data_IF_274670175797
#
_entry.id   IF_274670175797
#
_cell.length_a   1.000
_cell.length_b   1.000
_cell.length_c   1.000
_cell.angle_alpha   90.00
_cell.angle_beta   90.00
_cell.angle_gamma   90.00
#
_symmetry.space_group_name_H-M   'P 1'
#
loop_
_entity.id
_entity.type
_entity.pdbx_description
1 polymer ?
#
# COMPACT_ATOMS: atom_id res chain seq x y z
N UNK A 1 14.74 -15.10 -12.79
CA UNK A 1 15.30 -14.98 -10.84
C UNK A 1 16.34 -15.67 -11.33
N UNK A 2 17.14 -16.28 -10.07
CA UNK A 2 18.51 -16.06 -9.36
C UNK A 2 18.94 -17.25 -9.75
N UNK A 3 19.72 -18.12 -11.07
CA UNK A 3 20.47 -19.29 -11.07
C UNK A 3 21.11 -19.62 -10.43
N UNK A 4 21.81 -18.65 -10.00
CA UNK A 4 23.13 -18.85 -9.05
C UNK A 4 23.21 -18.49 -7.82
N UNK A 5 21.73 -18.22 -7.57
CA UNK A 5 21.80 -17.71 -5.66
C UNK A 5 22.86 -16.93 -5.12
N UNK A 6 23.30 -15.99 -6.19
CA UNK A 6 24.33 -15.01 -5.28
C UNK A 6 23.11 -13.33 -5.67
N UNK A 7 22.37 -13.26 -5.98
CA UNK A 7 21.51 -12.09 -6.27
C UNK A 7 20.19 -12.16 -5.34
N UNK A 8 20.20 -12.91 -4.90
CA UNK A 8 18.76 -12.94 -4.11
C UNK A 8 18.53 -13.85 -3.07
N UNK A 9 18.32 -13.50 -1.86
CA UNK A 9 18.21 -13.95 -0.35
C UNK A 9 16.70 -13.90 -0.36
N UNK A 10 16.21 -15.40 0.22
CA UNK A 10 14.84 -15.64 1.16
C UNK A 10 14.77 -15.83 2.00
N UNK A 11 14.19 -14.83 3.03
CA UNK A 11 14.33 -14.65 4.48
C UNK A 11 12.51 -14.70 4.87
N UNK A 12 12.27 -16.12 5.77
CA UNK A 12 10.77 -15.62 6.29
C UNK A 12 10.27 -14.64 6.87
N UNK A 13 9.76 -13.28 7.29
CA UNK A 13 9.75 -12.62 8.16
C UNK A 13 8.51 -12.44 8.18
N UNK A 14 8.07 -12.27 9.53
CA UNK A 14 6.90 -11.66 9.70
C UNK A 14 6.65 -9.79 10.29
N UNK A 15 5.86 -9.63 9.21
CA UNK A 15 5.97 -8.32 9.06
C UNK A 15 5.72 -7.62 10.04
N UNK A 16 4.45 -8.38 10.96
CA UNK A 16 3.98 -7.58 11.95
C UNK A 16 4.49 -7.40 13.20
N UNK A 17 6.02 -8.00 13.09
CA UNK A 17 6.69 -7.99 14.22
C UNK A 17 8.49 -6.94 13.52
N UNK A 18 8.27 -6.22 14.80
CA UNK A 18 9.04 -5.54 14.58
C UNK A 18 10.54 -5.69 14.60
N UNK A 19 11.01 -6.75 15.41
CA UNK A 19 12.08 -7.21 15.44
C UNK A 19 12.79 -8.24 14.07
N UNK A 20 11.94 -9.11 13.87
CA UNK A 20 11.49 -9.70 12.73
C UNK A 20 12.07 -9.19 11.04
N UNK A 21 11.37 -8.06 10.95
CA UNK A 21 11.78 -6.69 9.79
C UNK A 21 12.89 -5.95 10.18
N UNK A 22 13.14 -5.81 11.47
CA UNK A 22 14.73 -5.14 11.98
C UNK A 22 15.86 -6.36 11.20
N UNK A 23 15.50 -7.31 11.50
CA UNK A 23 16.80 -8.74 11.81
C UNK A 23 16.55 -8.77 10.12
N UNK A 24 15.37 -8.90 8.71
CA UNK A 24 15.87 -8.39 7.94
C UNK A 24 16.69 -7.69 6.91
N UNK A 25 16.57 -6.40 7.97
CA UNK A 25 16.59 -5.06 7.06
C UNK A 25 18.49 -5.54 7.41
N UNK A 26 18.89 -5.80 8.50
CA UNK A 26 19.90 -6.12 9.59
C UNK A 26 20.66 -7.17 8.13
N UNK A 27 20.21 -8.42 8.30
CA UNK A 27 20.37 -9.26 7.44
C UNK A 27 21.35 -8.86 5.99
N UNK A 28 19.85 -7.77 5.11
CA UNK A 28 20.16 -7.84 4.14
C UNK A 28 21.35 -6.71 3.94
N UNK A 29 21.57 -5.42 5.05
CA UNK A 29 22.92 -4.54 5.27
C UNK A 29 23.96 -5.40 5.23
N UNK A 30 24.05 -6.41 6.16
CA UNK A 30 25.05 -7.59 6.03
C UNK A 30 25.72 -8.41 4.65
N UNK A 31 24.77 -8.34 4.21
CA UNK A 31 25.07 -9.29 2.87
C UNK A 31 25.00 -8.93 1.97
N UNK A 32 24.84 -7.58 1.24
CA UNK A 32 24.52 -6.80 0.31
C UNK A 32 25.03 -5.42 0.60
N UNK A 33 25.61 -4.62 1.73
CA UNK A 33 26.37 -4.04 1.95
C UNK A 33 25.02 -2.61 2.32
N UNK A 34 24.16 -2.67 1.50
CA UNK A 34 23.09 -1.55 1.57
C UNK A 34 21.82 -2.26 1.27
N UNK A 35 20.84 -1.61 1.25
CA UNK A 35 19.48 -1.16 1.04
C UNK A 35 19.46 -0.06 0.90
N UNK A 36 18.76 0.00 -0.88
CA UNK A 36 18.65 1.04 -1.74
C UNK A 36 17.25 1.53 -1.99
N UNK A 37 16.17 0.18 -1.99
CA UNK A 37 14.89 0.40 -2.04
C UNK A 37 14.38 -0.59 -1.11
N UNK A 38 13.42 -0.06 0.29
CA UNK A 38 12.52 -0.97 0.39
C UNK A 38 11.08 -0.83 0.23
N UNK A 39 10.38 -2.08 -0.05
CA UNK A 39 9.49 -2.28 -0.74
C UNK A 39 8.54 -2.99 0.66
N UNK A 40 7.33 -2.35 0.99
CA UNK A 40 6.57 -2.79 2.19
C UNK A 40 5.07 -3.16 1.28
N UNK A 41 4.97 -4.25 0.97
CA UNK A 41 4.47 -4.62 0.06
C UNK A 41 2.90 -5.53 0.68
N UNK A 42 3.25 -6.48 2.07
CA UNK A 42 2.61 -7.60 2.63
C UNK A 42 1.19 -6.82 2.97
N UNK A 43 0.57 -7.49 2.52
CA UNK A 43 -0.94 -6.96 2.73
C UNK A 43 -1.60 -8.41 2.96
N UNK A 44 -3.22 -7.86 3.60
CA UNK A 44 -4.66 -8.81 3.49
C UNK A 44 -5.53 -7.85 3.24
N UNK A 45 -6.78 -8.35 2.87
CA UNK A 45 -7.99 -7.83 2.44
C UNK A 45 -8.74 -8.26 3.87
N UNK A 46 -9.78 -7.47 4.35
CA UNK A 46 -10.63 -7.61 5.44
C UNK A 46 -12.01 -6.84 4.82
N UNK A 47 -13.25 -7.76 4.91
CA UNK A 47 -14.31 -7.31 4.94
C UNK A 47 -14.90 -6.83 6.38
N UNK A 48 -16.54 -5.93 6.30
CA UNK A 48 -17.03 -5.75 7.49
C UNK A 48 -17.13 -4.34 8.05
N UNK A 49 -18.65 -4.15 8.71
CA UNK A 49 -18.73 -2.61 8.81
C UNK A 49 -18.24 -2.60 10.18
N UNK A 50 -18.30 -1.38 10.47
CA UNK A 50 -18.47 -0.90 11.82
C UNK A 50 -18.33 -1.74 12.81
N UNK A 51 -19.78 -2.27 12.59
CA UNK A 51 -20.56 -2.94 13.55
C UNK A 51 -20.71 -4.30 13.38
N UNK A 52 -20.00 -4.74 12.63
CA UNK A 52 -19.73 -6.66 12.34
C UNK A 52 -18.31 -7.02 12.03
N UNK A 53 -17.08 -5.80 12.42
CA UNK A 53 -16.04 -6.23 12.28
C UNK A 53 -15.14 -6.53 14.00
N UNK A 54 -14.90 -7.38 14.29
CA UNK A 54 -14.30 -7.53 15.40
C UNK A 54 -13.11 -6.45 16.23
N UNK A 55 -13.19 -6.76 17.18
CA UNK A 55 -11.47 -5.86 17.82
C UNK A 55 -10.19 -6.53 17.25
N UNK A 56 -10.52 -7.79 17.17
CA UNK A 56 -9.30 -8.58 16.80
C UNK A 56 -9.20 -8.13 15.27
N UNK A 57 -9.99 -8.67 14.13
CA UNK A 57 -9.49 -7.83 12.51
C UNK A 57 -8.98 -6.27 13.07
N UNK A 58 -10.09 -5.44 13.77
CA UNK A 58 -9.31 -4.31 13.48
C UNK A 58 -7.81 -4.10 14.27
N UNK A 59 -7.20 -4.91 15.18
CA UNK A 59 -5.73 -5.22 15.70
C UNK A 59 -5.30 -5.64 14.18
N UNK A 60 -5.37 -6.97 13.79
CA UNK A 60 -4.86 -7.42 13.10
C UNK A 60 -4.58 -6.33 11.54
N UNK A 61 -5.73 -5.90 11.18
CA UNK A 61 -5.34 -4.56 9.71
C UNK A 61 -4.54 -3.81 10.18
N UNK A 62 -4.10 -3.18 11.63
CA UNK A 62 -3.58 -2.19 11.86
C UNK A 62 -2.12 -2.55 12.26
N UNK A 63 -2.04 -3.94 12.53
CA UNK A 63 -0.68 -4.36 12.49
C UNK A 63 0.11 -4.33 11.12
N UNK A 64 -0.86 -4.97 10.20
CA UNK A 64 -0.56 -5.51 8.92
C UNK A 64 -0.02 -4.21 8.24
N UNK A 65 -1.41 -3.27 8.26
CA UNK A 65 -0.84 -1.84 7.29
C UNK A 65 -0.09 -1.05 7.86
N UNK A 66 -0.60 -0.56 8.79
CA UNK A 66 0.24 0.47 9.62
C UNK A 66 1.18 0.30 10.49
N UNK A 67 1.37 -0.59 11.10
CA UNK A 67 2.90 -0.61 11.77
C UNK A 67 3.96 -1.40 11.17
N UNK A 68 3.43 -2.26 10.52
CA UNK A 68 4.50 -3.09 9.43
C UNK A 68 5.38 -1.91 8.44
N UNK A 69 4.55 -0.46 8.21
CA UNK A 69 5.12 0.08 7.19
C UNK A 69 5.90 1.12 8.03
N UNK A 70 5.59 1.47 9.36
CA UNK A 70 6.46 1.95 10.53
C UNK A 70 7.31 1.68 10.73
N UNK A 71 7.61 -0.05 11.15
CA UNK A 71 8.51 -0.56 11.57
C UNK A 71 9.69 -0.98 10.09
N UNK A 72 9.12 -0.74 9.00
CA UNK A 72 10.21 -0.78 7.74
C UNK A 72 10.57 0.56 7.67
N UNK A 73 9.82 1.42 7.77
CA UNK A 73 10.57 2.64 7.99
C UNK A 73 11.68 2.66 9.33
N UNK A 74 11.46 2.25 10.41
CA UNK A 74 12.52 2.40 11.27
C UNK A 74 13.57 1.86 11.56
N UNK A 75 13.30 0.63 10.66
CA UNK A 75 14.54 -0.27 10.30
C UNK A 75 15.83 0.10 9.39
N UNK A 76 15.34 1.07 8.24
CA UNK A 76 16.24 1.21 7.30
C UNK A 76 16.63 3.18 7.20
N UNK A 77 15.43 3.37 7.82
CA UNK A 77 15.73 4.81 7.26
C UNK A 77 17.29 5.33 8.14
N UNK A 78 17.53 5.19 9.08
CA UNK A 78 18.81 5.46 10.03
C UNK A 78 19.93 5.42 8.90
N UNK A 79 19.98 4.34 8.04
CA UNK A 79 20.85 3.83 7.22
C UNK A 79 20.97 4.44 6.06
N UNK A 80 19.63 4.40 5.82
CA UNK A 80 19.50 5.52 4.23
C UNK A 80 19.74 7.30 4.08
N UNK A 81 19.60 7.29 5.37
CA UNK A 81 19.87 8.90 6.12
C UNK A 81 21.68 8.83 5.69
N UNK A 82 22.27 8.06 6.55
CA UNK A 82 23.12 8.20 6.66
C UNK A 82 24.54 7.91 5.32
N UNK A 83 23.48 7.64 4.28
CA UNK A 83 24.24 7.41 2.98
C UNK A 83 23.73 8.98 2.16
N UNK A 84 22.69 9.00 2.82
CA UNK A 84 22.27 10.51 1.83
C UNK A 84 21.42 9.89 0.85
N UNK A 85 21.19 8.59 0.53
CA UNK A 85 20.01 8.18 -0.66
C UNK A 85 19.01 6.68 0.23
N UNK A 86 18.08 6.71 -0.31
CA UNK A 86 17.21 5.93 0.01
C UNK A 86 16.01 5.91 -0.83
N UNK A 87 15.00 4.92 -0.89
CA UNK A 87 13.51 4.72 -1.36
C UNK A 87 12.74 4.21 -0.63
N UNK A 88 11.75 4.46 -0.49
CA UNK A 88 10.72 3.56 0.31
C UNK A 88 9.26 3.59 -0.61
N UNK A 89 8.84 2.42 -0.89
CA UNK A 89 7.76 2.50 -1.90
C UNK A 89 6.55 1.08 -0.73
N UNK A 90 5.75 2.15 -0.35
CA UNK A 90 4.60 1.74 0.47
C UNK A 90 3.50 0.97 -0.39
N UNK A 91 2.96 -0.36 -0.65
CA UNK A 91 1.66 -0.50 -0.91
C UNK A 91 1.04 -0.13 -0.20
N UNK A 92 0.06 0.61 -0.72
CA UNK A 92 -1.37 0.92 -0.41
C UNK A 92 -2.35 0.25 -1.01
N UNK A 93 -3.95 1.32 -1.03
CA UNK A 93 -4.94 0.87 -2.08
C UNK A 93 -5.81 2.14 -2.39
N UNK A 94 -6.59 2.11 -3.59
CA UNK A 94 -7.56 3.07 -3.44
C UNK A 94 -8.46 3.51 -1.75
N UNK A 95 -8.96 2.27 -1.55
CA UNK A 95 -9.51 2.45 -0.08
C UNK A 95 -8.51 3.20 0.79
N UNK A 96 -7.51 3.80 0.55
CA UNK A 96 -6.52 4.61 1.64
C UNK A 96 -6.96 6.05 0.77
N UNK A 97 -7.28 6.48 -0.33
CA UNK A 97 -7.69 7.46 -0.82
C UNK A 97 -9.06 7.93 -0.58
N UNK A 98 -9.83 6.81 -0.87
CA UNK A 98 -11.02 7.05 -1.40
C UNK A 98 -12.18 6.96 -0.49
N UNK A 99 -11.80 5.39 -0.03
CA UNK A 99 -12.78 4.47 1.11
C UNK A 99 -13.20 3.58 0.17
N UNK A 100 -13.20 2.51 0.62
CA UNK A 100 -14.33 1.18 0.02
C UNK A 100 -15.18 0.69 0.54
N UNK A 101 -16.40 0.51 -0.13
CA UNK A 101 -17.83 0.09 0.44
C UNK A 101 -17.59 -1.41 1.23
N UNK A 102 -17.99 -1.47 2.41
CA UNK A 102 -18.23 -2.83 3.24
C UNK A 102 -16.92 -2.80 3.71
N UNK A 103 -15.90 -2.22 3.73
CA UNK A 103 -14.69 -2.97 4.14
C UNK A 103 -13.94 -1.43 5.03
N UNK A 104 -14.43 -1.19 6.40
CA UNK A 104 -14.28 -0.45 6.90
C UNK A 104 -13.02 -0.62 7.63
N UNK A 105 -12.13 -1.81 8.20
CA UNK A 105 -11.13 -1.72 8.66
C UNK A 105 -9.99 -1.60 7.41
N UNK A 106 -10.11 -2.10 6.38
CA UNK A 106 -9.02 -2.24 5.48
C UNK A 106 -9.18 -0.75 5.06
N UNK A 107 -9.92 -0.24 4.91
CA UNK A 107 -10.03 1.30 4.49
C UNK A 107 -9.59 2.11 5.25
N UNK A 108 -9.64 2.44 6.68
CA UNK A 108 -8.58 2.84 7.49
C UNK A 108 -7.38 2.89 7.92
N UNK A 109 -7.36 1.65 7.62
CA UNK A 109 -5.34 0.92 7.55
C UNK A 109 -4.84 0.97 6.72
N UNK A 110 -5.42 1.23 5.28
CA UNK A 110 -4.75 1.92 3.94
C UNK A 110 -4.34 3.57 3.49
N UNK A 111 -5.60 3.85 4.23
CA UNK A 111 -5.60 5.49 4.66
C UNK A 111 -4.41 5.75 5.82
N UNK A 112 -4.36 5.16 6.76
CA UNK A 112 -2.92 5.33 7.32
C UNK A 112 -1.84 5.06 6.72
N UNK A 113 -1.43 4.15 6.14
CA UNK A 113 -0.67 3.78 5.63
C UNK A 113 -0.20 4.87 3.73
N UNK A 114 -1.36 5.38 3.75
CA UNK A 114 -0.95 6.59 3.01
C UNK A 114 -0.21 7.26 3.34
N UNK A 115 -1.06 7.80 4.65
CA UNK A 115 -0.44 9.02 5.19
C UNK A 115 0.63 8.82 6.27
N UNK A 116 1.22 8.15 6.47
CA UNK A 116 2.63 7.43 6.68
C UNK A 116 3.41 7.48 5.48
N UNK A 117 3.00 7.05 4.56
CA UNK A 117 4.31 7.60 3.03
C UNK A 117 4.26 9.17 2.91
N UNK A 118 3.22 10.05 2.83
CA UNK A 118 3.12 11.53 2.88
C UNK A 118 3.88 11.86 3.82
N UNK A 119 3.97 11.67 4.79
CA UNK A 119 4.41 12.06 6.44
C UNK A 119 6.16 11.74 6.05
N UNK A 120 6.62 10.58 5.56
CA UNK A 120 8.02 10.05 5.50
C UNK A 120 8.58 10.98 4.15
N UNK A 121 7.93 11.09 2.90
CA UNK A 121 8.16 11.89 1.90
C UNK A 121 8.15 13.60 2.40
N UNK A 122 7.66 14.06 3.26
CA UNK A 122 7.98 15.66 3.89
C UNK A 122 8.45 15.65 4.82
N UNK A 123 8.67 14.26 5.57
CA UNK A 123 9.89 14.69 6.64
C UNK A 123 11.34 14.29 6.08
N UNK A 124 11.35 13.68 5.44
CA UNK A 124 12.95 12.67 4.80
C UNK A 124 13.54 13.56 3.76
N UNK A 125 12.97 14.72 2.61
CA UNK A 125 12.96 15.14 1.21
C UNK A 125 14.53 15.77 1.46
N UNK A 126 14.88 16.55 2.72
CA UNK A 126 16.25 16.94 2.54
C UNK A 126 17.27 15.66 2.93
N UNK A 127 17.04 14.76 3.21
CA UNK A 127 17.76 13.54 3.63
C UNK A 127 17.81 12.59 2.35
N UNK A 128 17.66 12.82 1.52
CA UNK A 128 17.56 12.26 0.25
C UNK A 128 16.96 10.97 0.13
N UNK A 129 15.77 10.81 0.46
CA UNK A 129 14.87 9.90 0.83
C UNK A 129 14.06 10.37 -0.52
N UNK A 130 13.66 9.04 -0.91
CA UNK A 130 12.48 8.83 -1.96
C UNK A 130 11.35 8.29 -1.24
N UNK A 131 9.87 8.60 -1.63
CA UNK A 131 9.01 7.86 -0.96
C UNK A 131 7.34 7.98 -2.36
N UNK A 132 7.33 6.62 -2.25
CA UNK A 132 6.03 6.45 -3.59
C UNK A 132 4.92 5.63 -2.59
N UNK A 133 3.79 5.65 -2.61
CA UNK A 133 2.77 4.57 -2.09
C UNK A 133 2.05 4.41 -3.30
N UNK A 134 1.90 3.07 -3.98
CA UNK A 134 1.17 2.36 -4.67
C UNK A 134 -0.13 2.15 -4.52
N UNK A 135 -1.01 2.32 -5.30
CA UNK A 135 -2.42 2.52 -4.73
C UNK A 135 -3.27 1.63 -5.93
N UNK A 136 -3.24 0.44 -6.20
CA UNK A 136 -3.35 -0.45 -6.93
C UNK A 136 -5.05 -0.72 -6.46
N UNK A 137 -5.64 -0.91 -8.10
CA UNK A 137 -7.28 -1.87 -7.46
C UNK A 137 -7.24 -2.90 -7.85
N UNK A 138 -8.14 -3.59 -8.97
CA UNK A 138 -7.58 -5.01 -8.87
C UNK A 138 -6.69 -5.16 -9.72
N UNK A 139 -5.43 -6.56 -9.16
CA UNK A 139 -4.60 -7.43 -9.87
C UNK A 139 -5.13 -8.83 -9.48
N UNK A 140 -4.90 -9.15 -10.84
CA UNK A 140 -5.34 -10.57 -11.07
C UNK A 140 -3.92 -10.86 -10.16
N UNK A 141 -4.47 -11.22 -8.87
CA UNK A 141 -3.63 -12.02 -8.06
C UNK A 141 -4.10 -13.36 -6.80
N UNK A 142 -3.64 -14.40 -5.93
CA UNK A 142 -4.87 -14.71 -5.26
C UNK A 142 -5.59 -14.00 -4.11
N UNK A 143 -5.01 -12.63 -3.79
CA UNK A 143 -6.00 -11.69 -3.46
C UNK A 143 -7.26 -11.04 -3.86
N UNK A 144 -7.70 -11.10 -5.57
CA UNK A 144 -8.31 -10.59 -6.03
C UNK A 144 -9.48 -11.11 -5.75
N UNK A 145 -10.61 -10.36 -5.60
CA UNK A 145 -12.00 -10.48 -5.01
C UNK A 145 -12.51 -11.37 -6.33
N UNK A 146 -13.18 -12.56 -5.92
CA UNK A 146 -14.03 -13.45 -6.66
C UNK A 146 -15.36 -12.75 -7.52
N UNK A 147 -15.61 -11.98 -6.85
CA UNK A 147 -16.94 -11.00 -7.68
C UNK A 147 -16.65 -9.91 -8.03
N UNK A 148 -17.34 -9.26 -8.87
CA UNK A 148 -17.14 -7.79 -9.20
C UNK A 148 -17.03 -6.51 -8.08
N UNK A 149 -16.40 -6.12 -7.32
CA UNK A 149 -16.64 -5.24 -6.20
C UNK A 149 -16.24 -3.58 -6.99
N UNK A 150 -16.36 -2.72 -5.92
CA UNK A 150 -16.08 -1.67 -6.59
C UNK A 150 -14.64 -1.06 -6.52
N UNK A 151 -13.57 -1.96 -6.31
CA UNK A 151 -12.53 -1.93 -5.87
C UNK A 151 -11.78 -2.99 -7.82
N UNK A 152 -12.80 -3.10 -8.17
CA UNK A 152 -12.40 -3.36 -9.59
C UNK A 152 -13.46 -2.81 -10.68
N UNK A 153 -14.36 -2.03 -10.57
CA UNK A 153 -14.83 -1.46 -11.14
C UNK A 153 -14.05 -0.76 -12.66
N UNK A 154 -12.44 -0.51 -12.59
CA UNK A 154 -11.79 -0.02 -13.40
C UNK A 154 -10.74 -1.57 -14.49
N UNK A 155 -11.62 -2.74 -13.81
CA UNK A 155 -10.69 -3.45 -14.84
C UNK A 155 -10.07 -4.46 -13.52
N UNK A 156 -8.77 -5.39 -14.34
CA UNK A 156 -8.20 -6.16 -13.31
C UNK A 156 -6.77 -6.05 -14.35
N UNK A 157 -5.64 -5.30 -13.50
CA UNK A 157 -4.66 -5.95 -14.73
C UNK A 157 -3.40 -7.12 -13.51
N UNK A 158 -2.70 -7.27 -14.99
CA UNK A 158 -1.63 -8.30 -14.63
C UNK A 158 -0.51 -8.26 -13.86
N UNK A 159 0.38 -8.87 -12.98
CA UNK A 159 1.09 -8.15 -11.95
C UNK A 159 2.28 -7.59 -13.13
N UNK A 160 2.92 -8.23 -13.95
CA UNK A 160 3.48 -7.91 -14.61
C UNK A 160 3.57 -6.43 -14.82
N UNK A 161 2.16 -5.85 -15.50
CA UNK A 161 1.96 -4.64 -16.01
C UNK A 161 1.69 -3.94 -15.12
N UNK A 162 1.52 -4.47 -13.71
CA UNK A 162 1.25 -3.18 -12.40
C UNK A 162 3.22 -3.19 -12.18
N UNK A 163 3.91 -3.73 -12.45
CA UNK A 163 5.49 -3.67 -12.14
C UNK A 163 5.97 -2.81 -12.75
N UNK A 164 5.72 -2.62 -14.15
CA UNK A 164 6.26 -1.60 -15.39
C UNK A 164 5.55 -0.51 -15.02
N UNK A 165 4.34 -0.55 -14.37
CA UNK A 165 4.01 1.38 -13.86
C UNK A 165 4.95 1.39 -12.69
N UNK A 166 5.50 0.59 -11.98
CA UNK A 166 5.72 0.73 -10.56
C UNK A 166 7.08 1.66 -10.92
N UNK A 167 8.34 0.54 -11.45
CA UNK A 167 9.45 1.13 -12.05
C UNK A 167 9.23 2.54 -12.75
N UNK A 168 8.36 2.54 -13.48
CA UNK A 168 8.22 4.33 -14.32
C UNK A 168 8.02 5.06 -13.35
N UNK A 169 6.79 4.86 -12.66
CA UNK A 169 6.69 5.70 -11.83
C UNK A 169 8.04 6.35 -10.28
N UNK A 170 8.32 5.44 -10.05
CA UNK A 170 9.76 5.56 -9.30
C UNK A 170 10.74 6.17 -10.04
N UNK A 171 11.28 5.89 -11.34
CA UNK A 171 12.16 6.75 -12.24
C UNK A 171 12.11 8.14 -12.17
N UNK A 172 10.53 8.51 -12.18
CA UNK A 172 10.26 9.82 -12.27
C UNK A 172 9.84 10.39 -11.32
N UNK A 173 10.41 9.89 -10.18
CA UNK A 173 9.91 10.05 -8.76
C UNK A 173 8.29 10.70 -7.94
N UNK A 174 7.71 9.70 -8.55
CA UNK A 174 6.65 9.91 -8.05
C UNK A 174 5.79 9.68 -7.00
N UNK A 175 5.18 10.61 -6.08
CA UNK A 175 4.71 9.94 -4.72
C UNK A 175 3.35 8.84 -5.19
N UNK A 176 2.62 9.37 -5.82
CA UNK A 176 1.20 8.89 -6.12
C UNK A 176 1.60 7.38 -7.03
N UNK A 177 1.45 6.27 -6.71
CA UNK A 177 1.75 5.21 -8.03
C UNK A 177 0.57 4.70 -8.24
N UNK A 178 -0.47 4.62 -9.53
CA UNK A 178 -1.79 4.71 -9.67
C UNK A 178 -1.68 3.94 -11.00
N UNK A 179 -1.89 2.81 -10.80
CA UNK A 179 -1.50 1.77 -12.09
C UNK A 179 -3.20 1.91 -12.96
N UNK A 180 -4.14 2.21 -11.94
CA UNK A 180 -5.18 2.53 -12.59
C UNK A 180 -5.77 3.80 -12.58
N UNK A 181 -5.54 4.56 -14.33
CA UNK A 181 -6.07 6.16 -14.03
C UNK A 181 -6.82 6.80 -13.79
N UNK A 182 -7.82 6.14 -14.09
CA UNK A 182 -9.23 6.53 -13.29
C UNK A 182 -9.65 7.18 -12.20
N UNK A 183 -8.49 6.24 -10.72
CA UNK A 183 -8.12 6.84 -9.65
C UNK A 183 -7.90 7.87 -9.24
N UNK A 184 -6.68 8.39 -10.43
CA UNK A 184 -6.54 9.52 -10.06
C UNK A 184 -7.49 10.82 -10.02
N UNK A 185 -8.29 10.95 -10.85
CA UNK A 185 -9.90 11.71 -11.62
C UNK A 185 -10.85 11.50 -9.99
N UNK A 186 -11.18 10.24 -9.54
CA UNK A 186 -11.67 10.12 -8.59
C UNK A 186 -11.27 10.88 -7.19
N UNK A 187 -9.74 10.69 -7.46
CA UNK A 187 -9.43 11.80 -5.77
C UNK A 187 -9.64 13.10 -6.25
N UNK A 188 -9.30 13.41 -7.88
CA UNK A 188 -10.05 14.89 -7.67
C UNK A 188 -11.26 15.38 -7.65
N UNK A 189 -11.94 14.35 -7.90
CA UNK A 189 -13.40 14.95 -7.87
C UNK A 189 -13.85 14.95 -6.06
N UNK A 190 -13.08 13.81 -5.69
CA UNK A 190 -13.47 13.90 -3.83
C UNK A 190 -12.89 15.15 -3.47
N UNK A 191 -11.73 15.98 -4.03
CA UNK A 191 -10.92 16.92 -3.14
C UNK A 191 -11.58 18.49 -3.85
N UNK A 192 -12.11 18.08 -5.07
CA UNK A 192 -13.29 18.98 -5.29
C UNK A 192 -14.35 19.59 -4.41
N UNK A 193 -15.33 18.69 -4.23
CA UNK A 193 -16.13 18.54 -3.47
C UNK A 193 -16.55 16.90 -2.67
N UNK A 194 -16.41 17.55 -1.49
CA UNK A 194 -16.22 16.24 -0.42
C UNK A 194 -17.94 15.92 -0.26
N UNK A 195 -19.08 16.72 0.05
CA UNK A 195 -20.30 16.32 0.13
C UNK A 195 -20.82 15.83 -1.41
N UNK A 196 -20.58 16.14 -2.41
CA UNK A 196 -21.06 15.75 -3.70
C UNK A 196 -20.62 14.44 -3.82
N UNK A 197 -19.39 14.05 -3.92
CA UNK A 197 -18.48 12.74 -3.29
C UNK A 197 -19.20 11.55 -2.39
N UNK A 198 -19.38 12.03 -1.19
CA UNK A 198 -20.28 11.46 -0.37
C UNK A 198 -21.51 11.10 -0.42
N UNK A 199 -21.73 12.49 -1.41
CA UNK A 199 -23.45 11.49 -2.05
C UNK A 199 -23.63 10.43 -3.18
N UNK A 200 -22.61 10.44 -3.59
CA UNK A 200 -21.90 9.35 -4.88
C UNK A 200 -21.84 8.24 -4.71
N UNK A 201 -21.06 8.31 -3.55
CA UNK A 201 -20.81 7.00 -3.16
C UNK A 201 -21.97 6.01 -2.35
N UNK A 202 -22.39 7.01 -1.32
CA UNK A 202 -23.82 6.44 -1.03
C UNK A 202 -24.91 6.14 -1.75
N UNK A 203 -25.35 6.58 -3.00
CA UNK A 203 -25.71 5.89 -4.16
C UNK A 203 -25.05 4.77 -4.49
N UNK A 204 -24.04 4.73 -4.64
CA UNK A 204 -22.93 3.56 -5.18
C UNK A 204 -23.53 2.12 -4.30
N UNK A 205 -23.24 2.34 -3.09
CA UNK A 205 -23.24 1.31 -1.68
C UNK A 205 -24.58 0.95 -1.80
N UNK A 206 -25.83 1.90 -2.22
CA UNK A 206 -27.32 1.23 -2.32
C UNK A 206 -26.92 0.35 -3.60
N UNK A 207 -26.81 0.70 -4.75
CA UNK A 207 -27.21 -0.25 -5.71
C UNK A 207 -25.83 -1.49 -5.67
N UNK A 208 -25.20 -1.51 -5.01
CA UNK A 208 -24.05 -2.82 -4.83
C UNK A 208 -24.97 -4.09 -3.64
N UNK A 209 -26.06 -2.93 -2.55
CA UNK A 209 -26.54 -4.21 -2.10
C UNK A 209 -28.01 -5.07 -2.41
N UNK A 210 -28.34 -4.20 -3.80
CA UNK A 210 -29.58 -4.67 -4.49
C UNK A 210 -29.00 -5.57 -5.21
N UNK A 211 -28.04 -5.67 -5.95
CA UNK A 211 -27.38 -6.72 -6.97
C UNK A 211 -26.91 -7.80 -6.01
N UNK A 212 -27.15 -8.24 -4.69
CA UNK A 212 -26.50 -9.22 -3.91
C UNK A 212 -27.77 -9.65 -3.49
N UNK A 213 -28.95 -9.21 -3.71
CA UNK A 213 -30.46 -10.11 -3.34
C UNK A 213 -30.74 -10.56 -4.43
#
# INVERSE_FOLDING_TARGET
VDPDGQRCNGQACDVTDEIAIRTLTTTAIEQFGHVDIFCSNAGAGASGLLTDASNEVWQQQWELHGMSHLYAARAVLPHMIERGSGYLLNTASPAGLLAAIGSGPYTVTKAAAVKLAEFLAISHADDGIRVSVLCPQGVNTAMAPKSLGDGQTDGIIEPEQLADVVIESMREERFHVLPHPEVEEYVRRKGDNIDRWLVGMQRLRRKSLSNTE
#
